data_IF_516714117047
#
_entry.id   IF_516714117047
#
_cell.length_a   1.000
_cell.length_b   1.000
_cell.length_c   1.000
_cell.angle_alpha   90.00
_cell.angle_beta   90.00
_cell.angle_gamma   90.00
#
_symmetry.space_group_name_H-M   'P 1'
#
loop_
_entity.id
_entity.type
_entity.pdbx_description
1 polymer ?
#
# COMPACT_ATOMS: atom_id res chain seq x y z
N UNK A 1 -5.28 16.15 8.27
CA UNK A 1 -4.70 15.84 7.57
C UNK A 1 -4.30 14.52 7.50
N UNK A 2 -4.28 13.56 6.34
CA UNK A 2 -4.09 11.77 6.36
C UNK A 2 -3.49 11.53 5.52
N UNK A 3 -2.51 10.96 5.50
CA UNK A 3 -1.34 10.58 4.99
C UNK A 3 -1.00 9.08 5.79
N UNK A 4 -1.55 7.79 3.97
CA UNK A 4 -1.21 6.43 4.03
C UNK A 4 -0.78 6.07 2.96
N UNK A 5 -0.02 5.59 3.52
CA UNK A 5 1.09 4.54 1.78
C UNK A 5 0.81 3.73 1.58
N UNK A 6 0.18 2.99 0.36
CA UNK A 6 -0.31 1.88 0.27
C UNK A 6 0.63 1.01 -1.11
N UNK A 7 0.91 -0.24 -0.89
CA UNK A 7 2.26 -1.05 -1.57
C UNK A 7 0.71 -2.54 -2.31
N UNK A 8 1.22 -2.68 -3.55
CA UNK A 8 0.38 -4.19 -4.38
C UNK A 8 1.07 -5.40 -3.46
N UNK A 9 0.41 -6.41 -3.31
CA UNK A 9 0.55 -7.11 -2.81
C UNK A 9 1.27 -8.81 -3.54
N UNK A 10 1.01 -7.80 -5.13
CA UNK A 10 1.29 -9.14 -5.99
C UNK A 10 2.02 -8.05 -7.11
N UNK A 11 2.61 -8.61 -8.21
CA UNK A 11 2.67 -7.65 -9.33
C UNK A 11 1.29 -7.06 -9.79
N UNK A 12 1.05 -5.87 -10.14
CA UNK A 12 0.18 -5.37 -11.26
C UNK A 12 0.24 -5.03 -12.67
N UNK A 13 -0.41 -5.58 -13.70
CA UNK A 13 -0.57 -5.02 -15.03
C UNK A 13 -0.37 -4.04 -15.10
N UNK A 14 0.82 -3.23 -15.73
CA UNK A 14 1.04 -2.29 -16.47
C UNK A 14 1.81 -2.20 -17.55
N UNK A 15 2.17 -0.91 -18.15
CA UNK A 15 3.01 -0.86 -19.56
C UNK A 15 4.39 -1.05 -18.84
N UNK A 16 4.83 -0.58 -17.25
CA UNK A 16 6.10 -1.28 -16.71
C UNK A 16 6.38 -2.44 -16.22
N UNK A 17 5.71 -2.99 -16.12
CA UNK A 17 5.51 -4.49 -16.24
C UNK A 17 5.78 -5.42 -17.29
N UNK A 18 5.10 -4.95 -18.61
CA UNK A 18 5.12 -5.36 -19.64
C UNK A 18 6.92 -5.40 -20.58
N UNK A 19 7.43 -4.00 -20.07
CA UNK A 19 8.78 -3.48 -20.24
C UNK A 19 9.74 -3.84 -19.29
N UNK A 20 9.53 -4.63 -18.19
CA UNK A 20 10.59 -5.67 -17.52
C UNK A 20 11.46 -6.41 -18.31
N UNK A 21 12.57 -6.04 -17.88
CA UNK A 21 13.53 -7.45 -18.24
C UNK A 21 12.97 -8.71 -17.91
N UNK A 22 13.11 -8.30 -16.34
CA UNK A 22 12.24 -9.26 -15.04
C UNK A 22 11.20 -9.71 -15.31
N UNK A 23 10.82 -9.42 -16.52
CA UNK A 23 9.57 -10.33 -17.00
C UNK A 23 10.04 -11.06 -18.31
N UNK A 24 10.45 -11.32 -18.76
CA UNK A 24 10.99 -11.86 -19.88
C UNK A 24 10.61 -12.95 -19.49
N UNK A 25 9.82 -13.64 -19.78
CA UNK A 25 9.66 -15.09 -19.64
C UNK A 25 7.91 -15.50 -18.44
N UNK A 26 7.90 -14.25 -17.71
CA UNK A 26 6.72 -13.58 -16.71
C UNK A 26 5.64 -13.45 -17.52
N UNK A 27 4.74 -14.36 -16.78
CA UNK A 27 3.41 -14.90 -17.25
C UNK A 27 2.21 -13.73 -17.18
N UNK A 28 1.66 -12.97 -17.68
CA UNK A 28 0.34 -12.55 -17.49
C UNK A 28 -0.38 -13.29 -16.53
N UNK A 29 -0.38 -14.39 -15.87
CA UNK A 29 -0.58 -15.25 -14.83
C UNK A 29 -0.08 -15.03 -13.71
N UNK A 30 0.58 -13.83 -13.22
CA UNK A 30 1.41 -13.67 -12.22
C UNK A 30 1.04 -12.76 -11.46
N UNK A 31 -0.05 -12.17 -12.80
CA UNK A 31 0.10 -10.26 -12.24
C UNK A 31 -1.76 -10.18 -12.53
N UNK A 32 -1.91 -8.99 -11.55
CA UNK A 32 -3.08 -8.57 -11.29
C UNK A 32 -3.53 -7.67 -12.00
N UNK A 33 -4.29 -7.30 -12.14
CA UNK A 33 -4.96 -5.92 -13.32
C UNK A 33 -5.21 -5.02 -12.03
N UNK A 34 -4.81 -3.81 -12.69
CA UNK A 34 -4.17 -2.10 -11.82
C UNK A 34 -5.80 -2.12 -10.50
N UNK A 35 -6.96 -2.49 -11.48
CA UNK A 35 -7.85 -2.32 -10.62
C UNK A 35 -7.79 -2.83 -9.57
N UNK A 36 -7.55 -3.07 -8.78
CA UNK A 36 -7.40 -3.67 -7.12
C UNK A 36 -6.97 -2.61 -6.78
N UNK A 37 -5.74 -1.96 -7.10
CA UNK A 37 -4.95 -1.09 -6.41
C UNK A 37 -6.21 0.39 -6.42
N UNK A 38 -6.84 0.57 -7.42
CA UNK A 38 -7.59 1.33 -7.28
C UNK A 38 -8.58 1.16 -6.66
N UNK A 39 -9.05 0.04 -6.28
CA UNK A 39 -10.38 -0.01 -5.46
C UNK A 39 -9.82 0.16 -4.02
N UNK A 40 -8.83 -0.28 -3.72
CA UNK A 40 -7.95 -0.10 -2.41
C UNK A 40 -8.23 1.46 -2.40
N UNK A 41 -7.15 2.07 -2.88
CA UNK A 41 -7.28 3.44 -3.04
C UNK A 41 -8.87 4.42 -2.60
N UNK A 42 -10.24 3.86 -3.54
CA UNK A 42 -11.08 4.20 -3.43
C UNK A 42 -11.96 4.04 -1.80
N UNK A 43 -11.56 2.95 -1.67
CA UNK A 43 -11.93 2.17 -0.15
C UNK A 43 -10.74 2.86 0.80
N UNK A 44 -9.73 3.43 1.29
CA UNK A 44 -8.92 4.04 1.78
C UNK A 44 -9.81 5.60 1.71
N UNK A 45 -10.08 6.28 0.66
CA UNK A 45 -11.10 7.24 0.90
C UNK A 45 -12.15 7.55 1.25
N UNK A 46 -12.71 6.36 1.18
CA UNK A 46 -14.42 6.74 1.79
C UNK A 46 -14.25 5.70 3.27
N UNK A 47 -12.74 5.37 4.13
CA UNK A 47 -12.52 4.96 5.34
C UNK A 47 -12.70 6.51 6.30
N UNK A 48 -13.17 6.25 7.45
CA UNK A 48 -12.76 7.17 8.56
C UNK A 48 -11.06 7.77 8.55
N UNK A 49 -10.75 9.09 8.87
CA UNK A 49 -9.49 8.97 8.60
C UNK A 49 -8.59 8.86 10.00
N UNK A 50 -9.23 9.03 11.13
CA UNK A 50 -8.91 8.12 12.38
C UNK A 50 -8.64 6.64 11.99
N UNK A 51 -9.36 6.08 11.38
CA UNK A 51 -8.66 4.56 11.13
C UNK A 51 -7.49 4.74 10.30
N UNK A 52 -7.38 5.57 8.82
CA UNK A 52 -6.23 5.07 7.84
C UNK A 52 -4.96 6.38 8.35
N UNK A 53 -5.14 7.17 8.61
CA UNK A 53 -3.96 7.88 8.76
C UNK A 53 -2.82 7.36 9.80
N UNK A 54 -2.13 7.37 9.16
CA UNK A 54 -0.01 6.66 9.61
C UNK A 54 -0.51 5.29 8.97
N UNK A 55 -0.75 4.86 8.23
CA UNK A 55 -1.14 3.19 7.86
C UNK A 55 -0.24 3.27 6.72
N UNK A 56 0.58 2.08 6.67
CA UNK A 56 1.05 1.21 5.93
C UNK A 56 0.56 0.01 5.29
N UNK A 57 -0.03 0.02 4.38
CA UNK A 57 -1.20 -0.92 3.98
C UNK A 57 -0.84 -1.95 2.70
N UNK A 58 -1.16 -2.93 2.20
CA UNK A 58 -1.36 -3.57 1.13
C UNK A 58 -2.68 -3.51 0.40
N UNK A 59 -2.74 -3.73 -0.43
CA UNK A 59 -4.10 -3.42 -1.47
C UNK A 59 -5.17 -4.77 -1.32
N UNK A 60 -5.01 -5.91 -1.33
CA UNK A 60 -5.47 -6.97 -0.70
C UNK A 60 -5.73 -7.37 0.47
N UNK A 61 -4.84 -6.74 1.63
CA UNK A 61 -5.27 -7.06 2.80
C UNK A 61 -6.08 -5.74 3.40
N UNK A 62 -5.84 -4.71 3.07
CA UNK A 62 -6.78 -3.52 3.05
C UNK A 62 -8.02 -3.90 2.62
N UNK A 63 -8.22 -4.66 1.59
CA UNK A 63 -9.81 -4.81 1.16
C UNK A 63 -10.37 -6.06 2.21
N UNK A 64 -9.43 -6.76 1.84
CA UNK A 64 -9.90 -8.15 2.91
C UNK A 64 -10.39 -7.05 4.45
N UNK A 65 -9.76 -6.64 5.02
CA UNK A 65 -9.43 -5.62 6.65
C UNK A 65 -11.10 -5.13 6.46
N UNK A 66 -11.17 -3.83 5.65
CA UNK A 66 -12.38 -3.04 5.49
C UNK A 66 -13.22 -3.18 4.85
N UNK A 67 -13.37 -3.95 3.49
CA UNK A 67 -14.12 -4.24 2.79
C UNK A 67 -14.74 -5.61 2.90
N UNK A 68 -14.44 -6.50 3.91
CA UNK A 68 -14.75 -7.71 3.45
C UNK A 68 -14.41 -8.80 2.45
N UNK A 69 -13.56 -8.56 1.41
CA UNK A 69 -13.28 -9.16 0.53
C UNK A 69 -12.34 -10.39 0.51
N UNK A 70 -13.09 -11.20 0.08
CA UNK A 70 -11.86 -12.58 0.30
C UNK A 70 -11.42 -13.37 -0.84
N UNK A 71 -11.96 -12.88 -2.14
CA UNK A 71 -11.99 -13.68 -3.85
C UNK A 71 -11.49 -12.70 -4.20
N UNK A 72 -10.26 -12.77 -4.59
CA UNK A 72 -9.56 -11.66 -5.58
C UNK A 72 -9.55 -12.18 -7.23
N UNK A 73 -10.09 -13.15 -7.35
CA UNK A 73 -9.96 -13.78 -9.18
C UNK A 73 -10.37 -13.04 -9.97
N UNK A 74 -11.28 -11.97 -9.41
CA UNK A 74 -11.79 -11.07 -10.85
C UNK A 74 -10.39 -10.03 -10.98
N UNK A 75 -9.74 -10.00 -10.34
CA UNK A 75 -8.35 -9.13 -10.67
C UNK A 75 -7.14 -10.04 -10.69
N UNK A 76 -7.28 -11.21 -11.22
CA UNK A 76 -6.49 -11.89 -12.19
C UNK A 76 -6.28 -11.26 -13.30
N UNK A 77 -5.28 -11.12 -14.19
CA UNK A 77 -4.61 -11.12 -15.34
C UNK A 77 -5.12 -11.45 -16.66
N UNK A 78 -4.97 -12.68 -16.02
CA UNK A 78 -5.16 -14.24 -16.39
C UNK A 78 -7.19 -15.05 -16.17
N UNK A 79 -7.56 -15.68 -16.49
CA UNK A 79 -9.02 -15.65 -15.72
C UNK A 79 -8.29 -17.40 -15.22
N UNK A 80 -8.62 -17.54 -13.90
CA UNK A 80 -8.59 -19.03 -13.45
C UNK A 80 -7.00 -18.70 -12.70
N UNK A 81 -6.17 -17.62 -13.13
CA UNK A 81 -4.48 -17.59 -12.63
C UNK A 81 -5.07 -17.10 -11.06
N UNK A 82 -3.79 -17.91 -9.97
CA UNK A 82 -3.26 -17.08 -8.63
C UNK A 82 -2.28 -16.19 -8.73
N UNK A 83 -2.06 -14.80 -8.85
CA UNK A 83 -0.78 -14.15 -9.07
C UNK A 83 0.04 -15.02 -7.58
N UNK A 84 1.06 -14.98 -7.69
CA UNK A 84 1.76 -15.17 -6.56
C UNK A 84 2.41 -13.70 -5.44
N UNK A 85 1.81 -13.85 -4.22
CA UNK A 85 1.90 -13.11 -3.33
C UNK A 85 3.97 -12.22 -3.16
N UNK A 86 3.77 -11.10 -3.40
CA UNK A 86 5.25 -10.80 -3.20
C UNK A 86 5.80 -9.83 -2.28
N UNK A 87 4.57 -9.60 -1.53
CA UNK A 87 5.05 -9.30 -0.22
C UNK A 87 5.04 -9.94 1.03
N UNK A 88 4.74 -9.78 2.09
CA UNK A 88 4.91 -10.68 3.64
C UNK A 88 3.58 -10.58 3.80
N UNK A 89 2.70 -11.37 4.32
CA UNK A 89 1.25 -11.40 4.78
C UNK A 89 0.91 -10.69 6.41
N UNK A 90 2.25 -10.50 6.93
CA UNK A 90 2.44 -9.98 8.22
C UNK A 90 3.68 -8.77 7.77
N UNK A 91 3.55 -7.89 8.06
CA UNK A 91 5.06 -7.07 7.82
C UNK A 91 5.62 -6.75 9.32
N UNK A 92 7.10 -7.29 9.31
CA UNK A 92 7.82 -7.14 10.41
C UNK A 92 7.87 -5.88 11.08
N UNK A 93 8.23 -5.96 12.30
CA UNK A 93 8.12 -4.78 12.83
C UNK A 93 9.62 -3.64 12.86
N UNK A 94 9.87 -2.86 12.52
CA UNK A 94 11.30 -2.36 11.85
C UNK A 94 11.36 -1.44 12.60
N UNK A 95 10.92 -0.90 14.02
CA UNK A 95 11.27 -0.35 15.27
C UNK A 95 12.38 -0.45 15.78
N UNK A 96 13.30 0.42 16.01
CA UNK A 96 14.89 0.75 16.90
C UNK A 96 14.38 1.23 17.93
N UNK A 97 15.64 0.84 18.70
CA UNK A 97 15.17 1.62 20.23
C UNK A 97 15.56 2.90 20.31
N UNK A 98 15.88 3.42 19.30
CA UNK A 98 16.40 5.23 19.30
C UNK A 98 14.96 5.98 18.36
N UNK A 99 14.14 4.73 17.86
CA UNK A 99 13.37 5.09 16.87
C UNK A 99 12.29 6.41 17.34
N UNK A 100 12.24 6.54 18.87
CA UNK A 100 12.06 7.95 19.31
C UNK A 100 12.52 8.63 19.99
N UNK A 101 13.85 8.75 19.86
CA UNK A 101 14.74 10.03 20.20
C UNK A 101 14.78 10.95 19.18
N UNK A 102 13.65 12.10 18.89
CA UNK A 102 13.73 12.69 17.94
C UNK A 102 14.86 14.04 18.41
N UNK A 103 15.43 13.80 19.12
CA UNK A 103 16.32 15.02 20.12
C UNK A 103 15.92 16.27 20.33
N UNK A 104 16.56 17.19 20.15
CA UNK A 104 15.87 18.69 20.46
C UNK A 104 14.71 19.28 19.43
N UNK A 105 13.85 18.50 19.39
CA UNK A 105 12.45 19.01 18.63
C UNK A 105 12.31 20.09 18.38
N UNK A 106 12.96 21.25 17.31
CA UNK A 106 12.35 22.41 17.31
C UNK A 106 11.01 22.89 16.35
N UNK A 107 10.26 23.24 16.75
CA UNK A 107 9.00 23.96 16.83
C UNK A 107 9.27 25.08 15.68
N UNK A 108 9.18 25.06 14.07
CA UNK A 108 9.28 26.48 13.65
C UNK A 108 8.13 27.35 13.60
N UNK A 109 6.74 27.15 13.89
CA UNK A 109 5.87 27.73 13.92
C UNK A 109 5.94 28.46 15.15
N UNK A 110 6.80 28.13 16.12
CA UNK A 110 7.26 28.51 17.39
C UNK A 110 8.07 30.25 16.84
N UNK A 111 9.20 29.89 16.16
CA UNK A 111 10.41 30.75 15.80
C UNK A 111 10.36 32.11 15.67
N UNK A 112 9.28 32.15 14.42
CA UNK A 112 8.69 33.39 14.06
C UNK A 112 7.50 34.08 14.83
N UNK A 113 7.31 33.81 15.94
CA UNK A 113 5.96 34.55 16.75
C UNK A 113 6.74 35.89 16.71
N UNK A 114 6.21 37.21 16.42
CA UNK A 114 6.43 38.46 16.86
C UNK A 114 6.05 38.24 18.53
N UNK A 115 7.52 39.38 19.41
CA UNK A 115 7.31 39.63 20.52
C UNK A 115 6.26 40.63 20.90
N UNK A 116 4.91 40.21 21.31
CA UNK A 116 4.40 41.79 21.81
C UNK A 116 4.51 42.26 22.69
#
# INVERSE_FOLDING_TARGET
>A
MVITSIWPSTAIESAATELNPANEGGSKADLRKATIFSDAILSILKTPAETVNGLLVLDEDFLRKYRGVSDFSSYAGVPGSTPRRIMPQELPVLEVAEQDDEGTRMDSTKINRPKL
#
